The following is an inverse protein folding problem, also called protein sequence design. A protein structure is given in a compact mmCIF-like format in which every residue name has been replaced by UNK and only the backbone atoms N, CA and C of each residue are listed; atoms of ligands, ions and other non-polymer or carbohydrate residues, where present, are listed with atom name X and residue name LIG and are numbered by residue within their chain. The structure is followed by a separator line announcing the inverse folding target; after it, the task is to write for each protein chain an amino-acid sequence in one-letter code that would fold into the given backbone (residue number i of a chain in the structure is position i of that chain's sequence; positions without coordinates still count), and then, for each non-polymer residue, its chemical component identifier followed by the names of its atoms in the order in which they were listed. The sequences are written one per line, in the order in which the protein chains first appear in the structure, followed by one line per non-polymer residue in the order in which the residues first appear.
data_IF_284422276290
#
_entry.id   IF_284422276290
#
_cell.length_a   1.000
_cell.length_b   1.000
_cell.length_c   1.000
_cell.angle_alpha   90.00
_cell.angle_beta   90.00
_cell.angle_gamma   90.00
#
_symmetry.space_group_name_H-M   'P 1'
#
loop_
_entity.id
_entity.type
_entity.pdbx_description
1 polymer ?
#
# COMPACT_ATOMS: atom_id res chain seq x y z
N UNK A 1 -20.39 11.89 3.61
CA UNK A 1 -19.91 12.64 2.51
C UNK A 1 -18.22 11.57 3.02
N UNK A 2 -17.60 11.46 2.03
CA UNK A 2 -16.18 10.49 2.35
C UNK A 2 -15.44 11.59 1.70
N UNK A 3 -14.32 11.32 2.26
CA UNK A 3 -12.76 12.13 2.09
C UNK A 3 -12.11 11.68 0.79
N UNK A 4 -11.87 12.62 0.13
CA UNK A 4 -10.96 11.77 -1.34
C UNK A 4 -9.81 12.57 -1.08
N UNK A 5 -8.64 11.99 -1.35
CA UNK A 5 -7.57 12.19 -1.93
C UNK A 5 -7.37 12.23 -3.43
N UNK A 6 -7.13 13.50 -4.13
CA UNK A 6 -7.02 13.47 -5.53
C UNK A 6 -5.10 13.97 -6.14
N UNK A 7 -4.65 13.47 -6.68
CA UNK A 7 -3.73 13.84 -7.24
C UNK A 7 -3.21 14.33 -8.45
N UNK A 8 -2.82 15.35 -8.51
CA UNK A 8 -3.07 15.62 -10.32
C UNK A 8 -1.29 15.77 -10.68
N UNK A 9 -1.01 15.46 -11.87
CA UNK A 9 0.20 15.41 -12.57
C UNK A 9 0.01 16.75 -14.09
N UNK A 10 0.13 17.82 -13.66
CA UNK A 10 0.82 18.73 -14.92
C UNK A 10 2.05 18.70 -15.40
N UNK A 11 1.40 18.90 -16.82
CA UNK A 11 2.62 19.36 -17.57
C UNK A 11 3.83 20.27 -16.93
N UNK A 12 4.72 20.55 -17.28
CA UNK A 12 5.86 21.39 -16.80
C UNK A 12 5.96 22.43 -17.22
N UNK A 13 5.22 22.98 -18.48
CA UNK A 13 5.44 23.92 -18.98
C UNK A 13 4.58 24.87 -18.64
N UNK A 14 3.47 24.02 -17.91
CA UNK A 14 2.35 25.11 -16.88
C UNK A 14 2.80 26.14 -15.65
N UNK A 15 2.69 27.57 -15.40
CA UNK A 15 3.06 28.46 -14.33
C UNK A 15 2.22 27.56 -13.15
N UNK A 16 2.86 28.25 -11.83
CA UNK A 16 2.19 28.13 -10.86
C UNK A 16 0.77 28.89 -10.85
N UNK A 17 0.79 29.69 -11.33
CA UNK A 17 -0.79 30.86 -11.62
C UNK A 17 -1.87 30.21 -12.65
N UNK A 18 -0.91 29.23 -13.94
CA UNK A 18 -2.02 28.89 -14.79
C UNK A 18 -2.45 27.40 -13.93
N UNK A 19 -1.81 26.66 -13.27
CA UNK A 19 -2.09 25.58 -12.20
C UNK A 19 -3.31 25.78 -11.34
N UNK A 20 -2.95 27.42 -10.40
CA UNK A 20 -3.94 27.80 -9.72
C UNK A 20 -5.79 27.92 -10.45
N UNK A 21 -5.79 28.66 -11.49
CA UNK A 21 -6.81 28.98 -12.90
C UNK A 21 -7.21 27.98 -13.04
N UNK A 22 -6.59 26.29 -12.97
CA UNK A 22 -7.58 25.20 -13.59
C UNK A 22 -8.18 24.78 -12.38
N UNK A 23 -7.21 25.20 -11.00
CA UNK A 23 -7.71 23.94 -9.70
C UNK A 23 -9.28 24.96 -9.11
N UNK A 24 -9.15 26.54 -9.19
CA UNK A 24 -10.39 27.05 -9.83
C UNK A 24 -11.35 26.34 -10.37
N UNK A 25 -11.19 25.96 -11.38
CA UNK A 25 -12.32 25.39 -12.81
C UNK A 25 -12.62 24.19 -12.25
N UNK A 26 -11.56 23.14 -11.16
CA UNK A 26 -12.13 22.26 -10.92
C UNK A 26 -12.64 21.44 -9.84
N UNK A 27 -12.27 22.42 -8.49
CA UNK A 27 -12.94 22.31 -7.32
C UNK A 27 -14.27 22.95 -7.48
N UNK A 28 -15.29 23.58 -8.09
CA UNK A 28 -16.62 24.04 -8.45
C UNK A 28 -17.32 22.50 -8.76
N UNK A 29 -16.47 21.70 -9.69
CA UNK A 29 -16.99 20.46 -10.43
C UNK A 29 -16.90 19.06 -9.26
N UNK A 30 -15.92 19.13 -8.33
CA UNK A 30 -15.80 18.34 -7.41
C UNK A 30 -16.97 18.47 -6.05
N UNK A 31 -17.43 19.94 -5.52
CA UNK A 31 -17.57 20.52 -4.69
C UNK A 31 -19.46 20.00 -5.08
N UNK A 32 -19.78 20.27 -6.04
CA UNK A 32 -21.06 19.68 -6.51
C UNK A 32 -22.16 20.69 -5.65
N UNK A 33 -23.34 20.37 -4.85
CA UNK A 33 -24.40 20.81 -4.11
C UNK A 33 -23.66 21.22 -2.57
N UNK A 34 -22.36 20.39 -2.12
CA UNK A 34 -22.35 20.48 -0.56
C UNK A 34 -20.93 19.64 -0.15
N UNK A 35 -20.05 19.81 -1.20
CA UNK A 35 -18.60 19.45 -0.56
C UNK A 35 -17.67 20.37 -0.25
N UNK A 36 -16.82 20.28 0.11
CA UNK A 36 -15.62 21.24 0.73
C UNK A 36 -14.21 20.53 0.47
N UNK A 37 -13.29 21.39 -0.23
CA UNK A 37 -11.30 21.60 -0.05
C UNK A 37 -11.09 21.90 1.35
N UNK A 38 -10.31 20.23 1.74
CA UNK A 38 -9.72 20.74 2.96
C UNK A 38 -8.42 20.86 3.20
N UNK A 39 -8.18 20.99 2.28
CA UNK A 39 -6.27 21.18 2.22
C UNK A 39 -5.60 21.02 0.62
N UNK A 40 -5.00 21.65 -0.30
CA UNK A 40 -4.26 21.41 -1.31
C UNK A 40 -2.84 21.71 -1.19
N UNK A 41 -2.12 21.03 -1.57
CA UNK A 41 -0.67 20.97 -1.18
C UNK A 41 0.16 21.32 -2.32
N UNK A 42 0.95 21.95 -3.07
CA UNK A 42 1.39 22.01 -3.97
C UNK A 42 3.07 21.32 -3.74
N UNK A 43 3.59 20.57 -4.61
CA UNK A 43 4.45 20.05 -4.37
C UNK A 43 5.77 20.07 -5.40
N UNK A 44 5.25 21.35 -6.42
CA UNK A 44 6.25 21.70 -7.51
C UNK A 44 6.68 20.45 -8.78
N UNK A 45 7.50 20.50 -9.41
CA UNK A 45 8.31 20.10 -10.51
C UNK A 45 9.09 18.99 -10.02
N UNK A 46 8.79 17.66 -10.29
CA UNK A 46 9.67 16.53 -10.16
C UNK A 46 9.81 15.87 -10.92
N UNK A 47 11.39 15.01 -10.94
CA UNK A 47 10.96 14.19 -12.09
C UNK A 47 10.11 13.18 -12.23
N UNK A 48 9.74 12.09 -12.48
CA UNK A 48 9.27 11.11 -12.59
C UNK A 48 9.88 9.56 -13.12
N UNK A 49 9.47 8.69 -12.75
CA UNK A 49 10.57 7.82 -12.49
C UNK A 49 10.72 7.18 -13.76
N UNK A 50 9.40 7.06 -15.12
CA UNK A 50 9.36 6.87 -16.78
C UNK A 50 8.68 8.55 -17.11
N UNK A 51 8.37 7.85 -18.62
CA UNK A 51 7.87 9.25 -19.17
C UNK A 51 6.25 9.16 -18.94
N UNK A 52 5.24 10.18 -18.79
CA UNK A 52 4.14 10.12 -19.14
C UNK A 52 3.89 10.99 -20.24
N UNK A 53 3.23 10.18 -20.97
CA UNK A 53 2.79 11.23 -22.50
C UNK A 53 3.87 11.74 -23.37
N UNK A 54 4.96 11.39 -22.86
CA UNK A 54 6.38 11.78 -23.62
C UNK A 54 6.92 13.10 -22.39
N UNK A 55 6.37 12.99 -21.03
CA UNK A 55 7.43 14.12 -20.68
C UNK A 55 7.83 13.40 -19.81
N UNK A 56 9.30 13.74 -19.30
CA UNK A 56 10.04 13.16 -18.09
C UNK A 56 9.62 13.80 -16.70
N UNK A 57 9.02 14.89 -16.35
CA UNK A 57 9.21 15.56 -15.14
C UNK A 57 7.39 16.07 -15.33
N UNK A 58 7.04 16.71 -14.18
CA UNK A 58 5.42 17.11 -14.27
C UNK A 58 5.54 17.69 -12.71
N UNK A 59 4.68 18.54 -12.46
CA UNK A 59 4.10 19.57 -11.47
C UNK A 59 3.07 18.79 -11.00
N UNK A 60 3.15 18.38 -9.25
CA UNK A 60 2.24 17.50 -8.69
C UNK A 60 1.63 18.30 -7.57
N UNK A 61 0.40 18.00 -7.62
CA UNK A 61 -0.72 18.62 -6.55
C UNK A 61 -1.56 17.83 -5.77
N UNK A 62 -1.41 17.43 -4.12
CA UNK A 62 -1.94 16.95 -3.64
C UNK A 62 -3.17 17.38 -3.80
N UNK A 63 -4.58 17.47 -3.87
CA UNK A 63 -5.85 18.04 -2.83
C UNK A 63 -6.24 16.91 -1.93
N UNK A 64 -6.75 17.09 -0.91
CA UNK A 64 -7.97 17.20 0.22
C UNK A 64 -9.22 17.55 -0.11
N UNK A 65 -10.46 16.63 -0.50
CA UNK A 65 -11.86 17.29 -1.06
C UNK A 65 -12.45 16.48 -0.30
N UNK A 66 -13.33 16.95 0.43
CA UNK A 66 -14.91 15.98 1.10
C UNK A 66 -15.74 15.88 -0.13
N UNK A 67 -16.34 15.12 -0.27
CA UNK A 67 -17.09 15.23 -1.45
C UNK A 67 -18.15 13.97 -1.44
N UNK A 68 -19.39 13.89 -2.26
CA UNK A 68 -20.26 13.43 -2.63
C UNK A 68 -20.05 12.66 -3.62
N UNK A 69 -20.20 10.98 -3.59
CA UNK A 69 -20.29 10.06 -4.72
C UNK A 69 -20.73 10.64 -6.10
N UNK A 70 -22.14 11.86 -6.12
CA UNK A 70 -22.99 11.70 -7.33
C UNK A 70 -22.28 12.98 -8.36
N UNK A 71 -21.08 13.55 -7.57
CA UNK A 71 -20.34 14.68 -8.25
C UNK A 71 -19.27 13.95 -9.22
N UNK A 72 -18.71 12.79 -8.71
CA UNK A 72 -17.14 12.03 -9.38
C UNK A 72 -17.40 11.78 -10.85
N UNK A 73 -17.99 11.24 -11.64
CA UNK A 73 -18.38 11.04 -12.71
C UNK A 73 -18.06 12.27 -13.92
N UNK A 74 -18.96 13.30 -13.50
CA UNK A 74 -18.60 14.53 -14.47
C UNK A 74 -17.42 15.17 -14.11
N UNK A 75 -16.75 15.68 -12.87
CA UNK A 75 -15.54 15.74 -12.65
C UNK A 75 -14.43 15.07 -13.47
N UNK A 76 -14.08 13.32 -12.96
CA UNK A 76 -13.31 12.93 -14.11
C UNK A 76 -13.70 12.91 -15.40
N UNK A 77 -14.44 13.27 -15.60
CA UNK A 77 -14.58 13.26 -17.59
C UNK A 77 -14.19 14.73 -18.08
N UNK A 78 -14.35 15.66 -17.00
CA UNK A 78 -13.52 16.70 -17.90
C UNK A 78 -12.24 16.98 -17.15
N UNK A 79 -11.45 16.44 -15.88
CA UNK A 79 -10.25 15.99 -15.47
C UNK A 79 -9.38 15.29 -16.86
N UNK A 80 -10.48 14.39 -18.00
CA UNK A 80 -9.66 13.54 -19.13
C UNK A 80 -9.74 14.51 -20.36
N UNK A 81 -10.27 15.37 -20.18
CA UNK A 81 -10.52 15.97 -21.24
C UNK A 81 -9.07 17.42 -20.95
N UNK A 82 -8.82 17.97 -20.39
CA UNK A 82 -7.87 18.65 -20.04
C UNK A 82 -6.47 18.14 -20.68
N UNK A 83 -6.12 18.31 -21.55
CA UNK A 83 -4.66 18.23 -22.50
C UNK A 83 -3.22 18.16 -21.32
N UNK A 84 -3.49 19.06 -20.89
CA UNK A 84 -2.35 19.91 -20.13
C UNK A 84 -2.10 18.64 -18.82
N UNK A 85 -3.26 17.98 -18.47
CA UNK A 85 -2.99 17.21 -16.98
C UNK A 85 -2.72 16.13 -17.91
N UNK A 86 -1.08 15.91 -17.15
CA UNK A 86 -0.58 14.33 -17.76
C UNK A 86 -1.65 13.00 -17.00
N UNK A 87 -1.76 13.27 -16.25
CA UNK A 87 -2.16 12.22 -15.10
C UNK A 87 -2.67 12.69 -13.67
N UNK A 88 -4.51 12.08 -13.73
CA UNK A 88 -4.30 12.42 -12.07
C UNK A 88 -4.81 10.66 -11.73
N UNK A 89 -5.07 10.93 -10.35
CA UNK A 89 -5.67 9.59 -9.42
C UNK A 89 -6.58 10.27 -8.01
N UNK A 90 -7.67 9.45 -8.27
CA UNK A 90 -8.70 9.68 -6.93
C UNK A 90 -8.75 9.00 -6.15
N UNK A 91 -8.31 8.84 -5.33
CA UNK A 91 -8.11 8.12 -3.98
C UNK A 91 -9.70 8.25 -2.56
N UNK A 92 -9.92 7.27 -1.95
CA UNK A 92 -10.71 7.18 -0.63
C UNK A 92 -9.73 7.34 0.29
N UNK A 93 -9.76 8.47 0.95
CA UNK A 93 -9.09 9.09 1.92
C UNK A 93 -8.96 8.07 3.07
N UNK A 94 -8.81 7.37 3.90
CA UNK A 94 -8.70 6.19 4.94
C UNK A 94 -8.35 7.43 6.36
N UNK A 95 -7.81 8.24 6.29
CA UNK A 95 -6.80 8.92 7.27
C UNK A 95 -5.36 9.26 7.46
N UNK A 96 -4.73 9.07 5.98
CA UNK A 96 -3.50 9.31 5.64
C UNK A 96 -3.17 10.91 5.54
N UNK A 97 -2.22 11.03 6.07
CA UNK A 97 -1.61 12.96 5.91
C UNK A 97 -1.75 12.82 4.70
N UNK A 98 -1.73 14.44 4.77
CA UNK A 98 -1.54 15.02 3.32
C UNK A 98 0.35 14.60 2.95
N UNK A 99 0.84 15.03 3.89
CA UNK A 99 2.18 14.63 4.01
C UNK A 99 2.85 13.26 3.70
N UNK A 100 3.69 12.82 2.35
CA UNK A 100 4.11 12.15 2.14
C UNK A 100 5.05 10.95 3.11
N UNK A 101 5.04 11.05 4.67
CA UNK A 101 5.60 9.93 5.35
C UNK A 101 4.27 8.92 5.59
N UNK A 102 4.83 7.62 5.36
CA UNK A 102 4.34 7.13 6.31
C UNK A 102 4.22 7.14 7.93
N UNK A 103 3.10 6.06 8.49
CA UNK A 103 3.27 6.11 9.69
C UNK A 103 3.67 4.85 10.29
N UNK A 104 4.96 4.91 10.60
CA UNK A 104 5.48 3.40 10.75
C UNK A 104 5.25 3.55 12.85
N UNK A 105 4.14 2.39 12.94
CA UNK A 105 4.32 1.98 14.08
C UNK A 105 5.27 1.62 14.74
N UNK A 106 4.87 1.55 16.17
CA UNK A 106 6.16 1.51 17.11
C UNK A 106 6.56 -0.17 17.08
N UNK A 107 7.22 -0.51 17.02
CA UNK A 107 8.14 -1.84 16.74
C UNK A 107 7.47 -3.13 17.99
N UNK A 108 6.57 -3.82 17.95
CA UNK A 108 6.12 -4.58 19.57
C UNK A 108 6.83 -5.10 20.13
N UNK A 109 7.17 -4.76 21.06
CA UNK A 109 8.16 -5.52 22.09
C UNK A 109 8.07 -6.49 21.90
N UNK A 110 9.60 -7.20 21.28
CA UNK A 110 9.74 -8.69 20.99
C UNK A 110 9.47 -9.28 22.26
N UNK A 111 8.76 -10.62 21.48
CA UNK A 111 8.94 -11.43 22.50
C UNK A 111 9.73 -12.19 23.25
N UNK A 112 11.28 -11.86 22.83
CA UNK A 112 12.46 -12.10 23.45
C UNK A 112 12.58 -11.91 25.18
N UNK A 113 11.40 -10.97 25.72
CA UNK A 113 11.26 -10.97 26.87
C UNK A 113 10.02 -11.65 27.95
N UNK A 114 9.63 -12.55 26.83
CA UNK A 114 8.69 -13.62 27.35
C UNK A 114 9.21 -15.09 27.43
N UNK A 115 10.30 -15.56 26.77
CA UNK A 115 10.78 -16.99 26.86
C UNK A 115 11.20 -17.58 28.22
N UNK A 116 11.48 -16.13 29.22
CA UNK A 116 12.40 -16.24 30.23
C UNK A 116 11.05 -16.88 31.38
N UNK A 117 10.22 -17.16 31.34
CA UNK A 117 8.84 -17.41 32.17
C UNK A 117 8.37 -18.88 32.01
N UNK A 118 8.32 -19.65 31.21
CA UNK A 118 7.95 -21.08 30.78
C UNK A 118 8.52 -22.33 30.98
N UNK A 119 9.99 -22.09 31.89
CA UNK A 119 10.78 -23.34 32.07
C UNK A 119 10.28 -23.96 33.12
N UNK A 120 9.18 -24.25 33.30
CA UNK A 120 8.61 -24.99 34.85
C UNK A 120 7.46 -25.55 34.69
N UNK A 121 7.18 -26.52 34.37
CA UNK A 121 6.49 -27.20 34.16
C UNK A 121 7.01 -28.44 34.42
N UNK A 122 7.11 -29.54 35.45
CA UNK A 122 8.04 -30.48 35.87
C UNK A 122 7.19 -31.74 35.40
N UNK A 123 8.18 -32.64 35.42
CA UNK A 123 7.96 -34.46 34.78
C UNK A 123 7.03 -35.07 35.74
N UNK A 124 6.58 -36.31 34.67
CA UNK A 124 4.90 -36.94 35.17
C UNK A 124 5.89 -38.10 34.35
N UNK A 125 6.01 -39.07 35.01
CA UNK A 125 6.48 -40.52 34.44
C UNK A 125 5.36 -41.45 34.44
N UNK A 126 4.46 -41.94 33.07
CA UNK A 126 3.84 -43.11 33.03
C UNK A 126 4.36 -43.96 32.40
N UNK A 127 4.17 -45.26 33.04
CA UNK A 127 4.86 -46.46 32.61
C UNK A 127 3.40 -47.50 31.83
N UNK A 128 4.06 -47.61 30.42
CA UNK A 128 2.83 -48.60 29.96
C UNK A 128 3.88 -49.83 29.45
N UNK A 129 3.27 -51.15 29.81
CA UNK A 129 4.09 -52.10 29.55
C UNK A 129 4.11 -52.86 28.23
N UNK A 130 4.69 -54.10 27.19
CA UNK A 130 3.97 -54.37 26.09
C UNK A 130 3.16 -55.38 26.03
N UNK A 131 2.42 -55.52 25.09
CA UNK A 131 2.07 -56.90 24.68
C UNK A 131 2.10 -56.67 22.92
N UNK A 132 2.10 -58.12 22.87
CA UNK A 132 2.25 -58.96 21.68
C UNK A 132 1.78 -58.97 20.53
N UNK A 133 1.65 -58.86 19.56
CA UNK A 133 1.21 -59.24 17.59
C UNK A 133 0.07 -60.02 18.30
N UNK A 134 -0.70 -59.72 17.33
CA UNK A 134 -1.61 -60.48 16.26
C UNK A 134 -2.68 -59.89 14.77
N UNK A 135 -2.08 -60.60 13.96
CA UNK A 135 -2.52 -60.80 12.57
C UNK A 135 -3.49 -59.36 11.72
N UNK A 136 -2.87 -58.24 10.91
CA UNK A 136 -3.11 -58.22 9.56
C UNK A 136 -4.97 -58.55 8.89
N UNK A 137 -5.26 -56.93 8.76
CA UNK A 137 -5.97 -57.33 7.76
C UNK A 137 -5.84 -55.62 6.35
N UNK A 138 -5.58 -55.68 4.90
CA UNK A 138 -4.98 -55.01 4.22
C UNK A 138 -5.96 -54.42 3.74
N UNK A 139 -6.23 -52.67 4.57
CA UNK A 139 -6.77 -51.91 3.83
C UNK A 139 -5.60 -50.65 3.37
N UNK A 140 -4.98 -50.53 2.23
CA UNK A 140 -3.80 -49.21 1.61
C UNK A 140 -4.98 -48.47 1.48
N UNK A 141 -5.81 -47.53 2.56
CA UNK A 141 -5.80 -46.45 2.49
C UNK A 141 -4.43 -45.03 2.85
N UNK A 142 -4.59 -44.25 2.14
CA UNK A 142 -3.37 -43.24 2.26
C UNK A 142 -3.59 -42.71 3.58
N UNK A 143 -2.28 -42.89 4.13
CA UNK A 143 -2.50 -42.11 5.74
C UNK A 143 -3.00 -41.10 5.62
N UNK A 144 -4.36 -41.01 6.39
CA UNK A 144 -4.69 -39.43 7.26
C UNK A 144 -3.45 -38.72 7.43
N UNK A 145 -3.28 -37.52 6.66
CA UNK A 145 -2.40 -36.58 7.43
C UNK A 145 -2.63 -36.07 8.46
N UNK A 146 -2.12 -36.57 9.41
CA UNK A 146 -2.31 -36.29 10.94
C UNK A 146 -1.25 -35.31 11.35
N UNK A 147 -0.03 -34.64 10.63
CA UNK A 147 0.59 -33.69 10.54
C UNK A 147 -0.28 -32.20 11.21
N UNK A 148 0.14 -31.86 12.42
CA UNK A 148 -0.68 -30.94 13.61
C UNK A 148 -0.72 -29.51 12.36
N UNK A 149 -1.31 -28.92 11.74
CA UNK A 149 -1.40 -27.72 11.07
C UNK A 149 -0.22 -26.73 11.59
N UNK A 150 1.42 -26.65 10.94
CA UNK A 150 2.13 -26.25 12.15
C UNK A 150 1.87 -24.98 12.54
N UNK A 151 1.96 -24.52 13.80
CA UNK A 151 2.24 -23.44 13.99
C UNK A 151 2.13 -22.07 13.32
N UNK A 152 1.28 -21.44 12.77
CA UNK A 152 1.35 -20.40 12.20
C UNK A 152 2.82 -19.20 12.72
N UNK A 153 3.74 -19.81 11.71
CA UNK A 153 4.79 -18.67 12.49
C UNK A 153 4.66 -16.94 12.97
N UNK A 154 4.72 -16.77 14.26
CA UNK A 154 4.38 -15.52 14.39
C UNK A 154 5.46 -14.32 13.58
N UNK A 155 5.00 -12.92 13.52
CA UNK A 155 5.48 -12.09 12.63
C UNK A 155 6.71 -11.63 13.96
N UNK A 156 7.77 -11.45 12.82
CA UNK A 156 8.78 -10.36 12.91
C UNK A 156 9.01 -9.26 12.03
N UNK A 157 8.02 -8.93 10.95
CA UNK A 157 8.36 -7.77 9.97
C UNK A 157 7.75 -6.22 10.73
N UNK A 158 8.19 -5.14 10.37
CA UNK A 158 7.32 -4.06 11.18
C UNK A 158 6.04 -3.72 10.95
N UNK A 159 5.53 -3.36 12.00
CA UNK A 159 3.99 -3.02 12.58
C UNK A 159 3.77 -1.58 12.08
N UNK A 160 3.94 -1.50 10.26
CA UNK A 160 3.37 -0.17 9.95
C UNK A 160 1.82 -0.63 9.73
N UNK A 161 1.54 0.40 10.54
CA UNK A 161 0.09 1.06 11.04
C UNK A 161 -0.49 1.84 9.90
N UNK A 162 0.01 2.68 9.33
CA UNK A 162 -0.48 2.75 7.93
C UNK A 162 0.72 3.42 6.93
N UNK A 163 -0.04 2.93 5.55
CA UNK A 163 1.45 2.65 4.55
C UNK A 163 0.78 4.07 3.58
N UNK A 164 1.57 4.90 3.60
CA UNK A 164 1.17 6.12 2.36
C UNK A 164 1.90 5.80 0.75
N UNK A 165 1.18 5.64 0.32
CA UNK A 165 1.70 6.02 -1.44
C UNK A 165 2.30 6.70 -2.13
N UNK A 166 2.61 7.46 -0.92
CA UNK A 166 3.65 8.67 -1.58
C UNK A 166 4.79 8.51 -1.17
N UNK A 167 5.03 7.84 0.14
CA UNK A 167 6.75 7.56 0.49
C UNK A 167 7.10 6.43 -0.22
N UNK A 168 7.78 7.35 -1.02
CA UNK A 168 8.66 6.54 -2.04
C UNK A 168 10.13 5.93 -1.30
N UNK A 169 10.15 6.05 -0.56
CA UNK A 169 11.42 5.78 0.54
C UNK A 169 10.81 4.35 1.19
N UNK A 170 10.02 4.52 1.59
CA UNK A 170 9.38 3.22 2.69
C UNK A 170 9.10 1.98 1.45
N UNK A 171 8.51 2.26 0.36
CA UNK A 171 7.82 1.23 -0.76
C UNK A 171 9.08 0.59 -1.54
N UNK A 172 10.27 1.19 -1.59
CA UNK A 172 10.88 1.01 -2.06
C UNK A 172 12.17 0.06 -1.99
N UNK A 173 11.77 -0.33 -0.03
CA UNK A 173 12.35 -1.13 0.55
C UNK A 173 11.87 -2.67 0.25
N UNK A 174 10.51 -2.71 0.12
CA UNK A 174 9.18 -3.64 -0.35
C UNK A 174 9.92 -4.24 -1.99
N UNK A 175 10.46 -3.57 -2.51
CA UNK A 175 10.72 -4.13 -3.96
C UNK A 175 12.22 -4.40 -3.89
N UNK A 176 12.03 -5.32 -5.13
CA UNK A 176 13.48 -6.18 -5.60
C UNK A 176 14.26 -4.71 -6.53
N UNK A 177 15.55 -4.81 -6.59
CA UNK A 177 16.39 -4.01 -7.76
C UNK A 177 15.65 -3.41 -9.15
N UNK A 178 14.76 -4.86 -9.68
CA UNK A 178 14.08 -4.72 -10.98
C UNK A 178 12.84 -4.57 -10.96
N UNK A 179 12.58 -3.84 -9.85
CA UNK A 179 11.32 -3.46 -9.60
C UNK A 179 10.03 -4.23 -9.66
N UNK A 180 10.13 -5.58 -9.19
CA UNK A 180 9.55 -6.62 -8.72
C UNK A 180 8.85 -6.14 -6.99
N UNK A 181 7.87 -6.85 -6.83
CA UNK A 181 7.33 -6.59 -5.76
C UNK A 181 7.74 -7.89 -4.59
N UNK A 182 8.26 -7.85 -3.48
CA UNK A 182 8.43 -8.48 -2.82
C UNK A 182 7.85 -9.38 -2.18
N UNK A 183 7.77 -10.73 -2.33
CA UNK A 183 6.25 -12.12 -1.79
C UNK A 183 7.31 -11.57 -0.19
N UNK A 184 6.03 -11.64 0.34
CA UNK A 184 5.07 -11.85 1.96
C UNK A 184 6.20 -13.09 2.67
N UNK A 185 6.71 -14.13 2.35
CA UNK A 185 7.78 -14.67 2.56
C UNK A 185 9.15 -14.48 3.22
N UNK A 186 9.40 -13.57 2.32
CA UNK A 186 10.80 -12.45 2.19
C UNK A 186 10.57 -10.72 3.03
N UNK A 187 9.31 -10.45 2.98
CA UNK A 187 8.75 -8.95 3.51
C UNK A 187 8.48 -9.41 4.83
N UNK A 188 8.29 -10.48 5.51
CA UNK A 188 7.86 -11.08 6.82
C UNK A 188 6.40 -10.50 7.30
N UNK A 189 5.90 -9.66 6.29
CA UNK A 189 4.70 -8.70 6.72
C UNK A 189 3.02 -9.44 7.31
N UNK A 190 2.50 -9.13 7.73
CA UNK A 190 1.04 -9.60 7.65
C UNK A 190 0.27 -9.70 5.95
N UNK A 191 -0.97 -10.85 5.73
CA UNK A 191 -1.55 -11.02 4.18
C UNK A 191 -2.32 -10.08 3.95
N UNK A 192 -2.98 -9.00 5.36
CA UNK A 192 -3.72 -8.12 4.92
C UNK A 192 -2.52 -6.99 4.70
N UNK A 193 -1.48 -6.46 5.23
CA UNK A 193 -0.58 -5.44 5.08
C UNK A 193 0.03 -5.46 3.87
N UNK A 194 0.22 -7.08 3.16
CA UNK A 194 0.83 -7.39 1.61
C UNK A 194 -0.08 -6.99 0.64
N UNK A 195 -1.27 -6.88 0.47
CA UNK A 195 -2.78 -6.31 -0.29
C UNK A 195 -2.10 -5.58 -0.13
N UNK A 196 -2.42 -4.45 0.80
CA UNK A 196 -2.38 -2.84 1.51
C UNK A 196 -1.04 -2.23 0.24
N UNK A 197 0.03 -3.07 0.67
CA UNK A 197 1.43 -2.65 0.40
C UNK A 197 1.42 -2.37 -1.86
N UNK A 198 0.60 -3.64 -1.97
CA UNK A 198 0.11 -4.32 -2.96
C UNK A 198 -0.48 -3.48 -3.84
N UNK A 199 -1.45 -2.39 -3.80
CA UNK A 199 -2.10 -1.46 -3.32
C UNK A 199 -1.46 0.20 -3.79
N UNK A 200 -0.45 0.23 -2.83
CA UNK A 200 0.25 1.53 -2.67
C UNK A 200 1.14 1.74 -3.34
N UNK A 201 1.74 0.72 -3.74
CA UNK A 201 2.75 0.21 -4.78
C UNK A 201 2.38 0.37 -5.91
N UNK A 202 0.98 0.35 -6.19
CA UNK A 202 0.46 0.03 -7.65
C UNK A 202 0.32 1.72 -8.10
N UNK A 203 -0.44 2.38 -7.00
CA UNK A 203 -1.31 3.54 -7.12
C UNK A 203 0.53 4.46 -7.12
N UNK A 204 1.86 4.24 -6.25
CA UNK A 204 2.76 5.11 -6.92
C UNK A 204 3.55 5.19 -7.88
N UNK A 205 3.62 3.51 -8.66
CA UNK A 205 3.79 3.39 -9.69
C UNK A 205 2.72 4.22 -10.96
N UNK A 206 1.39 3.98 -10.70
CA UNK A 206 0.49 4.70 -11.37
C UNK A 206 0.99 6.27 -11.54
N UNK A 207 1.49 6.70 -10.64
CA UNK A 207 1.46 8.33 -10.34
C UNK A 207 3.07 8.84 -10.97
N UNK A 208 4.16 7.31 -11.36
CA UNK A 208 5.36 7.92 -11.61
C UNK A 208 5.91 8.10 -10.51
N UNK A 209 5.94 7.73 -9.62
CA UNK A 209 7.05 8.12 -8.02
C UNK A 209 7.84 6.79 -8.34
N UNK A 210 7.58 5.94 -8.55
CA UNK A 210 8.21 4.45 -8.42
C UNK A 210 8.55 3.59 -10.12
N UNK A 211 9.72 3.40 -10.74
CA UNK A 211 9.35 2.49 -12.04
C UNK A 211 8.42 1.39 -11.79
N UNK A 212 8.73 0.64 -13.12
CA UNK A 212 8.26 -0.61 -13.03
C UNK A 212 9.17 -1.74 -13.43
N UNK A 213 10.15 -1.07 -14.03
CA UNK A 213 11.79 -1.59 -14.38
C UNK A 213 12.27 -1.08 -14.10
N UNK A 214 13.92 -1.24 -13.63
CA UNK A 214 15.09 -0.50 -13.84
C UNK A 214 15.56 0.45 -14.63
N UNK A 215 15.27 0.06 -15.81
CA UNK A 215 15.90 0.34 -17.47
C UNK A 215 14.60 1.29 -17.88
N UNK A 216 13.87 2.29 -17.21
CA UNK A 216 13.61 3.57 -18.11
C UNK A 216 14.73 4.65 -18.64
N UNK A 217 14.92 4.05 -19.25
CA UNK A 217 15.97 5.15 -20.36
C UNK A 217 15.27 6.40 -20.69
N UNK A 218 15.91 7.37 -20.04
CA UNK A 218 14.86 8.23 -21.42
C UNK A 218 15.75 8.93 -22.39
#
# INVERSE_FOLDING_TARGET
MRLYEIVYIFDETLDEDGVNKKLEKFHPLVLGKSGEVVEVDHWGVRQMAYPVKKHGSGYYIVAQVRAEADGLPEFERVLRLDVELLRYLIVLNEGEPTTGHSLLGATPPSLADKDEEDEEEEDGPDEDPPREDEDADRGFSPPEFSGGRGRRRRMEGPVIELLNYKDVLTLSHFMTEQGKILPKRTTKVTARFQRDLGRAIKRARYLALIPYIRDHEV
#
